data_IF_955458286279
#
_entry.id   IF_955458286279
#
_cell.length_a   1.000
_cell.length_b   1.000
_cell.length_c   1.000
_cell.angle_alpha   90.00
_cell.angle_beta   90.00
_cell.angle_gamma   90.00
#
_symmetry.space_group_name_H-M   'P 1'
#
loop_
_entity.id
_entity.type
_entity.pdbx_description
1 polymer ?
#
# COMPACT_ATOMS: atom_id res chain seq x y z
N UNK A 1 -16.93 17.84 2.86
CA UNK A 1 -16.15 18.57 2.03
C UNK A 1 -17.49 17.73 0.91
N UNK A 2 -17.96 17.84 -0.02
CA UNK A 2 -18.83 16.81 -0.72
C UNK A 2 -17.78 16.34 -1.96
N UNK A 3 -17.24 15.33 -1.98
CA UNK A 3 -16.52 15.15 -3.19
C UNK A 3 -17.15 14.34 -4.40
N UNK A 4 -18.07 15.26 -4.60
CA UNK A 4 -18.90 14.39 -6.06
C UNK A 4 -18.34 14.95 -7.05
N UNK A 5 -17.99 13.60 -8.00
CA UNK A 5 -17.03 13.51 -9.21
C UNK A 5 -17.84 14.43 -10.42
N UNK A 6 -17.54 15.24 -10.91
CA UNK A 6 -17.85 16.15 -11.93
C UNK A 6 -18.32 15.30 -13.28
N UNK A 7 -19.38 15.51 -13.95
CA UNK A 7 -19.29 14.07 -15.06
C UNK A 7 -18.73 13.98 -16.11
N UNK A 8 -17.86 15.73 -16.65
CA UNK A 8 -16.97 15.39 -17.73
C UNK A 8 -15.78 14.62 -16.93
N UNK A 9 -15.46 14.93 -15.71
CA UNK A 9 -14.17 14.24 -15.60
C UNK A 9 -14.76 12.81 -15.66
N UNK A 10 -15.44 12.25 -14.77
CA UNK A 10 -16.03 10.84 -15.30
C UNK A 10 -16.34 10.25 -16.80
N UNK A 11 -16.79 10.86 -17.95
CA UNK A 11 -16.27 10.78 -18.97
C UNK A 11 -14.77 10.43 -19.36
N UNK A 12 -13.75 11.35 -19.00
CA UNK A 12 -12.74 11.42 -19.32
C UNK A 12 -11.84 9.99 -18.61
N UNK A 13 -12.57 9.17 -17.28
CA UNK A 13 -12.29 8.69 -16.80
C UNK A 13 -12.39 7.18 -17.55
N UNK A 14 -13.20 7.11 -18.15
CA UNK A 14 -14.38 6.14 -18.48
C UNK A 14 -13.95 5.67 -19.82
N UNK A 15 -13.30 6.72 -20.45
CA UNK A 15 -12.23 6.60 -22.22
C UNK A 15 -11.32 5.81 -21.81
N UNK A 16 -10.67 5.67 -20.36
CA UNK A 16 -9.49 5.07 -20.19
C UNK A 16 -9.82 3.54 -19.67
N UNK A 17 -11.22 3.01 -19.40
CA UNK A 17 -11.69 2.41 -19.17
C UNK A 17 -12.53 0.79 -19.89
N UNK A 18 -12.48 -0.38 -19.35
CA UNK A 18 -13.09 -0.92 -20.71
C UNK A 18 -14.72 -0.78 -20.45
N UNK A 19 -15.55 -0.95 -21.51
CA UNK A 19 -16.77 -0.36 -21.55
C UNK A 19 -17.61 -1.55 -20.41
N UNK A 20 -17.35 -2.65 -20.40
CA UNK A 20 -18.06 -3.22 -19.10
C UNK A 20 -17.83 -2.70 -17.54
N UNK A 21 -16.84 -1.94 -17.48
CA UNK A 21 -17.02 -1.50 -16.59
C UNK A 21 -16.86 0.05 -15.73
N UNK A 22 -17.92 0.65 -17.22
CA UNK A 22 -17.98 2.19 -16.89
C UNK A 22 -19.00 2.54 -15.82
N UNK A 23 -20.11 1.55 -15.73
CA UNK A 23 -21.35 1.74 -15.04
C UNK A 23 -21.59 2.16 -13.22
N UNK A 24 -19.68 2.16 -12.95
CA UNK A 24 -19.70 2.67 -11.60
C UNK A 24 -18.38 3.49 -11.83
N UNK A 25 -18.32 4.20 -10.59
CA UNK A 25 -16.89 4.88 -10.89
C UNK A 25 -16.01 3.88 -9.85
N UNK A 26 -16.31 3.19 -9.19
CA UNK A 26 -15.25 1.77 -8.09
C UNK A 26 -16.29 0.86 -8.21
N UNK A 27 -15.28 -0.35 -8.19
CA UNK A 27 -16.22 -1.19 -8.32
C UNK A 27 -15.63 -2.10 -7.07
N UNK A 28 -15.15 -1.59 -5.51
CA UNK A 28 -14.19 -2.05 -4.71
C UNK A 28 -15.24 -2.46 -3.46
N UNK A 29 -16.29 -1.21 -3.27
CA UNK A 29 -17.05 -1.88 -2.28
C UNK A 29 -18.52 -2.98 -2.76
N UNK A 30 -18.26 -3.28 -4.60
CA UNK A 30 -19.14 -4.59 -4.61
C UNK A 30 -18.66 -6.08 -4.93
N UNK A 31 -17.30 -5.47 -4.69
CA UNK A 31 -16.62 -6.71 -5.24
C UNK A 31 -15.49 -7.64 -4.29
N UNK A 32 -14.79 -6.15 -3.56
CA UNK A 32 -13.14 -6.68 -2.70
C UNK A 32 -13.90 -6.14 -1.25
N UNK A 33 -13.28 -7.13 -0.38
CA UNK A 33 -12.82 -6.51 1.26
C UNK A 33 -11.32 -6.64 1.60
N UNK A 34 -11.01 -5.96 2.73
CA UNK A 34 -9.51 -5.97 3.03
C UNK A 34 -9.96 -6.27 4.85
N UNK A 35 -8.58 -6.76 5.18
CA UNK A 35 -8.70 -6.87 6.61
C UNK A 35 -7.45 -6.34 6.49
N UNK A 36 -7.16 -5.96 7.77
CA UNK A 36 -6.14 -4.79 8.26
C UNK A 36 -5.31 -5.69 9.30
N UNK A 37 -4.28 -4.83 10.10
CA UNK A 37 -3.48 -5.72 11.34
C UNK A 37 -4.40 -5.55 13.00
N UNK A 38 -5.17 -4.86 12.49
CA UNK A 38 -5.95 -4.03 13.82
C UNK A 38 -7.31 -4.62 14.08
N UNK A 39 -7.63 -5.19 12.59
CA UNK A 39 -9.06 -5.74 12.81
C UNK A 39 -9.95 -5.28 12.23
N UNK A 40 -9.44 -4.06 11.20
CA UNK A 40 -10.26 -3.00 10.58
C UNK A 40 -10.41 -3.67 9.45
N UNK A 41 -11.81 -3.76 9.21
CA UNK A 41 -12.34 -4.18 7.49
C UNK A 41 -12.53 -3.22 6.60
N UNK A 42 -12.08 -2.80 5.49
CA UNK A 42 -12.61 -2.20 4.46
C UNK A 42 -13.14 -2.73 3.06
N UNK A 43 -13.56 -1.69 1.57
CA UNK A 43 -13.80 -2.58 0.75
C UNK A 43 -12.29 -2.28 -0.26
N UNK A 44 -11.23 -1.03 0.08
CA UNK A 44 -9.94 -1.18 -0.52
C UNK A 44 -8.72 -0.77 0.48
N UNK A 45 -7.52 -0.68 0.02
CA UNK A 45 -6.90 -0.23 0.43
C UNK A 45 -6.08 1.23 0.82
N UNK A 46 -7.00 1.66 -0.53
CA UNK A 46 -6.87 3.37 -0.23
C UNK A 46 -7.88 4.07 0.64
N UNK A 47 -8.54 3.62 0.92
CA UNK A 47 -9.67 4.06 1.71
C UNK A 47 -9.71 3.45 3.49
N UNK A 48 -8.58 4.18 4.29
CA UNK A 48 -8.61 3.71 5.64
C UNK A 48 -9.42 4.57 6.62
N UNK A 49 -9.96 5.33 5.93
CA UNK A 49 -10.70 6.54 6.80
C UNK A 49 -12.36 5.66 7.09
N UNK A 50 -12.95 5.31 6.48
CA UNK A 50 -14.49 4.38 6.11
C UNK A 50 -14.23 3.06 6.51
N UNK A 51 -14.46 2.67 7.76
CA UNK A 51 -14.48 1.43 8.64
C UNK A 51 -15.26 0.34 8.40
N UNK A 52 -15.71 -0.59 7.97
CA UNK A 52 -16.90 -1.04 7.55
C UNK A 52 -17.26 -1.95 9.05
N UNK A 53 -16.38 -1.79 10.31
CA UNK A 53 -16.16 -2.46 11.38
C UNK A 53 -14.84 -3.13 11.64
N UNK A 54 -14.25 -3.64 12.86
CA UNK A 54 -13.59 -4.54 13.45
C UNK A 54 -14.10 -5.86 13.92
N UNK A 55 -13.33 -6.61 13.69
CA UNK A 55 -13.14 -8.00 14.27
C UNK A 55 -12.39 -7.91 15.78
N UNK A 56 -12.70 -8.72 16.64
CA UNK A 56 -14.67 -10.18 16.25
C UNK A 56 -15.65 -8.77 16.81
N UNK A 57 -15.70 -7.60 16.89
CA UNK A 57 -16.90 -7.08 17.37
C UNK A 57 -18.00 -6.93 16.22
N UNK A 58 -17.52 -6.93 14.76
CA UNK A 58 -18.16 -6.72 13.76
C UNK A 58 -17.99 -8.59 12.64
N UNK A 59 -18.85 -9.19 12.53
CA UNK A 59 -18.63 -10.44 11.44
C UNK A 59 -18.26 -9.96 10.33
N UNK A 60 -17.88 -10.81 9.42
CA UNK A 60 -17.28 -10.56 8.34
C UNK A 60 -18.72 -9.78 7.16
N UNK A 61 -19.61 -11.03 7.54
CA UNK A 61 -20.92 -10.72 7.08
C UNK A 61 -21.51 -9.57 7.15
N UNK A 62 -21.71 -8.89 8.60
CA UNK A 62 -22.10 -8.15 9.36
C UNK A 62 -21.34 -6.96 8.10
N UNK A 63 -19.80 -6.92 8.17
CA UNK A 63 -18.94 -6.08 7.51
C UNK A 63 -19.41 -6.12 6.48
N UNK A 64 -19.95 -6.87 5.35
CA UNK A 64 -20.07 -6.68 3.84
C UNK A 64 -21.67 -6.37 3.68
N UNK A 65 -22.84 -6.79 4.69
CA UNK A 65 -23.99 -6.82 3.67
C UNK A 65 -24.62 -5.39 5.03
N UNK A 66 -24.15 -4.78 6.39
CA UNK A 66 -24.71 -3.90 7.12
C UNK A 66 -24.47 -2.62 6.85
N UNK A 67 -25.23 -1.81 7.69
CA UNK A 67 -25.70 -0.50 6.98
C UNK A 67 -24.49 0.33 6.87
N UNK A 68 -23.27 0.40 7.28
CA UNK A 68 -21.93 1.40 7.03
C UNK A 68 -21.75 0.65 5.30
N UNK A 69 -22.04 -0.66 5.20
CA UNK A 69 -21.76 -1.12 4.07
C UNK A 69 -22.21 -0.28 2.36
N UNK A 70 -23.90 -0.58 2.90
CA UNK A 70 -25.06 -0.32 2.16
C UNK A 70 -24.69 1.22 1.87
N UNK A 71 -24.61 1.91 2.92
CA UNK A 71 -23.99 3.63 2.68
C UNK A 71 -22.87 3.90 2.03
N UNK A 72 -22.27 3.56 2.05
CA UNK A 72 -20.86 3.68 1.31
C UNK A 72 -21.24 2.98 -0.15
N UNK A 73 -21.90 1.96 -0.38
CA UNK A 73 -21.84 1.78 -1.96
C UNK A 73 -23.04 2.44 -2.67
N UNK A 74 -24.24 3.23 -1.78
CA UNK A 74 -25.16 3.88 -1.95
C UNK A 74 -24.32 5.82 -2.21
N UNK A 75 -23.27 5.98 -1.71
CA UNK A 75 -22.12 6.92 -2.14
C UNK A 75 -21.78 7.06 -3.24
N UNK A 76 -20.99 5.66 -3.51
CA UNK A 76 -20.23 5.48 -4.82
C UNK A 76 -21.13 5.18 -6.10
N UNK A 77 -22.30 4.78 -5.88
CA UNK A 77 -23.35 5.09 -6.78
C UNK A 77 -23.75 6.08 -7.34
N UNK A 78 -23.72 6.90 -6.57
CA UNK A 78 -24.03 8.51 -6.95
C UNK A 78 -23.00 9.32 -7.25
N UNK A 79 -21.48 8.58 -7.57
CA UNK A 79 -20.45 9.28 -7.98
C UNK A 79 -19.51 10.16 -7.27
N UNK A 80 -20.03 9.57 -5.67
CA UNK A 80 -19.66 10.26 -4.68
C UNK A 80 -18.23 9.73 -3.77
N UNK A 81 -17.12 10.58 -3.69
CA UNK A 81 -16.44 10.13 -2.65
C UNK A 81 -15.83 10.54 -1.68
N UNK A 82 -16.59 11.12 -0.52
CA UNK A 82 -16.64 11.75 0.39
C UNK A 82 -16.42 11.16 0.95
N UNK A 83 -16.75 9.66 1.55
CA UNK A 83 -16.34 8.30 2.45
C UNK A 83 -14.68 8.16 2.58
N UNK A 84 -13.93 8.99 2.18
CA UNK A 84 -12.45 8.41 2.58
C UNK A 84 -11.64 7.74 1.32
N UNK A 85 -12.66 8.10 0.04
CA UNK A 85 -11.85 7.98 -1.34
C UNK A 85 -10.77 9.74 -1.53
N UNK A 86 -10.34 10.22 -1.15
CA UNK A 86 -9.94 11.52 -1.32
C UNK A 86 -8.74 11.35 -2.18
N UNK A 87 -7.68 10.23 -2.09
CA UNK A 87 -6.53 9.93 -3.61
C UNK A 87 -7.82 9.57 -4.40
N UNK A 88 -8.36 8.65 -4.81
CA UNK A 88 -8.99 8.74 -6.07
C UNK A 88 -9.47 9.68 -6.76
N UNK A 89 -10.16 10.69 -5.85
CA UNK A 89 -10.96 11.89 -6.18
C UNK A 89 -9.98 12.86 -6.67
N UNK A 90 -8.51 13.04 -6.10
CA UNK A 90 -7.66 14.09 -6.19
C UNK A 90 -7.10 13.22 -7.78
N UNK A 91 -6.60 11.74 -8.10
CA UNK A 91 -6.57 11.41 -9.05
C UNK A 91 -7.19 11.98 -10.17
N UNK A 92 -8.52 11.67 -10.22
CA UNK A 92 -9.46 12.26 -10.80
C UNK A 92 -9.68 13.57 -11.52
N UNK A 93 -9.67 14.60 -10.66
CA UNK A 93 -9.98 15.93 -11.22
C UNK A 93 -8.45 16.56 -11.13
N UNK A 94 -6.83 16.00 -11.08
CA UNK A 94 -6.15 16.00 -11.95
C UNK A 94 -5.88 15.35 -13.56
N UNK A 95 -7.22 14.54 -13.74
CA UNK A 95 -7.08 13.44 -14.97
C UNK A 95 -5.92 12.62 -14.63
N UNK A 96 -5.57 12.26 -13.69
CA UNK A 96 -4.55 11.20 -13.86
C UNK A 96 -5.18 10.30 -13.85
N UNK A 97 -5.57 9.40 -14.55
CA UNK A 97 -7.00 8.63 -14.34
C UNK A 97 -6.00 7.13 -14.41
N UNK A 98 -4.91 6.68 -15.15
CA UNK A 98 -3.89 5.63 -14.50
C UNK A 98 -4.05 5.47 -13.45
N UNK A 99 -3.57 6.48 -12.26
CA UNK A 99 -3.16 6.22 -11.35
C UNK A 99 -4.20 6.24 -10.11
N UNK A 100 -5.59 6.04 -10.52
CA UNK A 100 -6.65 6.13 -9.99
C UNK A 100 -6.85 4.44 -9.62
N UNK A 101 -6.59 4.08 -8.24
CA UNK A 101 -6.49 3.00 -7.34
C UNK A 101 -8.01 2.05 -7.19
N UNK A 102 -9.06 3.07 -7.74
CA UNK A 102 -10.24 2.30 -8.08
C UNK A 102 -9.86 1.19 -9.22
N UNK A 103 -9.82 1.71 -10.18
CA UNK A 103 -9.07 0.96 -11.45
C UNK A 103 -8.65 -1.09 -10.89
N UNK A 104 -7.85 -0.49 -9.62
CA UNK A 104 -7.90 -2.27 -9.00
C UNK A 104 -8.30 -3.35 -9.35
N UNK A 105 -9.86 -2.64 -8.94
CA UNK A 105 -11.19 -3.23 -8.45
C UNK A 105 -12.31 -3.40 -10.06
N UNK A 106 -11.73 -3.17 -11.46
CA UNK A 106 -12.17 -3.42 -12.42
C UNK A 106 -11.52 -4.68 -12.74
N UNK A 107 -12.57 -5.32 -13.72
CA UNK A 107 -12.32 -6.90 -13.90
C UNK A 107 -13.17 -8.20 -12.53
N UNK A 108 -13.16 -8.04 -11.90
CA UNK A 108 -13.74 -8.45 -10.57
C UNK A 108 -15.18 -8.75 -10.08
N UNK A 109 -15.59 -9.49 -10.70
CA UNK A 109 -17.09 -10.03 -10.61
C UNK A 109 -17.47 -9.73 -9.40
N UNK A 110 -18.49 -7.96 -9.72
CA UNK A 110 -19.67 -7.84 -8.34
C UNK A 110 -20.46 -8.91 -8.23
N UNK A 111 -20.85 -9.68 -6.97
CA UNK A 111 -21.62 -9.89 -6.32
C UNK A 111 -22.43 -10.31 -5.48
N UNK A 112 -23.22 -10.19 -5.23
CA UNK A 112 -24.61 -10.23 -3.76
C UNK A 112 -24.07 -10.95 -2.24
N UNK A 113 -23.88 -11.82 -2.44
CA UNK A 113 -23.52 -12.87 -1.81
C UNK A 113 -21.97 -12.73 -0.80
N UNK A 114 -21.34 -12.09 -2.20
CA UNK A 114 -19.75 -12.20 -1.26
C UNK A 114 -18.88 -11.01 -2.11
N UNK A 115 -17.82 -11.09 -1.34
CA UNK A 115 -16.37 -10.43 -2.46
C UNK A 115 -15.96 -11.57 -2.79
N UNK A 116 -15.65 -10.98 -4.34
CA UNK A 116 -14.52 -11.90 -5.92
C UNK A 116 -12.99 -11.88 -5.42
N UNK A 117 -12.86 -10.85 -4.47
CA UNK A 117 -11.25 -10.24 -3.75
C UNK A 117 -11.70 -10.06 -2.52
N UNK A 118 -10.66 -10.52 -1.95
CA UNK A 118 -10.08 -10.90 -0.50
C UNK A 118 -8.96 -10.30 -0.36
N UNK A 119 -7.98 -9.25 0.20
CA UNK A 119 -6.91 -8.90 0.73
C UNK A 119 -7.09 -9.13 2.19
N UNK A 120 -5.63 -10.39 2.58
CA UNK A 120 -5.56 -10.10 3.98
C UNK A 120 -3.81 -9.90 4.58
N UNK A 121 -3.85 -8.24 5.10
CA UNK A 121 -3.17 -7.75 5.66
C UNK A 121 -3.11 -8.33 7.55
N UNK A 122 -2.95 -9.76 7.59
CA UNK A 122 -3.62 -10.09 9.36
C UNK A 122 -2.79 -10.47 10.57
N UNK A 123 -1.34 -10.18 9.86
CA UNK A 123 -0.34 -10.98 10.61
C UNK A 123 1.07 -10.17 10.84
N UNK A 124 1.87 -9.70 11.16
CA UNK A 124 3.23 -8.67 11.32
C UNK A 124 4.16 -9.51 11.94
N UNK A 125 3.57 -11.06 11.86
CA UNK A 125 4.90 -12.41 12.12
C UNK A 125 6.34 -11.98 10.89
N UNK A 126 7.46 -11.27 11.41
CA UNK A 126 8.42 -10.96 10.20
C UNK A 126 9.81 -11.56 10.64
N UNK A 127 10.44 -11.70 9.73
CA UNK A 127 11.90 -12.29 10.16
C UNK A 127 12.97 -11.26 9.70
N UNK A 128 12.11 -9.60 9.16
CA UNK A 128 13.57 -8.68 8.79
C UNK A 128 12.77 -7.24 9.44
N UNK A 129 13.72 -6.68 9.35
CA UNK A 129 13.65 -5.35 10.10
C UNK A 129 14.19 -4.07 9.28
N UNK A 130 13.15 -3.96 8.17
CA UNK A 130 13.38 -3.33 6.64
C UNK A 130 13.01 -1.53 7.22
N UNK A 131 13.98 -0.71 6.67
CA UNK A 131 14.03 0.67 7.47
C UNK A 131 12.78 1.32 7.00
N UNK A 132 11.87 1.04 5.99
CA UNK A 132 10.61 1.50 6.14
C UNK A 132 9.44 1.31 6.57
N UNK A 133 9.91 0.07 7.31
CA UNK A 133 8.79 -0.58 8.47
C UNK A 133 8.70 -0.48 9.72
N UNK A 134 7.58 -0.38 10.28
CA UNK A 134 7.57 -0.23 11.87
C UNK A 134 7.31 -1.65 12.47
N UNK A 135 6.90 -1.56 14.01
CA UNK A 135 6.67 -2.94 14.58
C UNK A 135 5.37 -3.41 14.38
N UNK A 136 4.13 -2.38 13.78
CA UNK A 136 3.22 -2.91 13.04
C UNK A 136 3.11 -3.75 12.44
N UNK A 137 4.57 -3.61 11.47
CA UNK A 137 4.63 -4.46 9.65
C UNK A 137 5.12 -5.65 10.33
N UNK A 138 6.37 -5.31 11.40
CA UNK A 138 7.43 -6.66 11.72
C UNK A 138 7.62 -6.68 13.12
N UNK A 139 6.75 -8.26 13.90
CA UNK A 139 7.38 -8.57 14.90
C UNK A 139 8.64 -8.66 15.50
N UNK A 140 10.01 -8.64 14.13
CA UNK A 140 11.13 -8.46 14.53
C UNK A 140 11.50 -6.73 15.35
N UNK A 141 10.92 -6.37 14.07
CA UNK A 141 11.28 -4.80 14.80
C UNK A 141 10.90 -4.37 15.70
N UNK A 142 9.41 -4.92 16.26
CA UNK A 142 8.77 -4.17 17.72
C UNK A 142 9.36 -4.81 18.66
N UNK A 143 10.47 -6.46 18.51
CA UNK A 143 10.81 -7.07 19.37
C UNK A 143 12.40 -6.09 19.48
N UNK A 144 12.89 -5.40 18.68
CA UNK A 144 14.49 -5.42 18.58
C UNK A 144 14.82 -4.16 18.44
N UNK A 145 14.15 -3.38 17.46
CA UNK A 145 14.17 -1.81 17.37
C UNK A 145 13.09 -1.00 18.27
N UNK A 146 11.88 -1.10 18.23
CA UNK A 146 10.63 -0.77 19.12
C UNK A 146 11.21 -1.03 20.68
N UNK A 147 11.57 -2.50 21.06
CA UNK A 147 11.61 -2.84 22.54
C UNK A 147 9.85 -2.62 23.17
N UNK A 148 9.61 -2.84 21.78
CA UNK A 148 7.80 -3.01 22.59
C UNK A 148 7.60 -4.30 22.84
N UNK A 149 5.94 -4.32 23.64
CA UNK A 149 5.45 -5.27 23.49
C UNK A 149 4.87 -6.23 22.62
N UNK A 150 4.70 -7.72 21.99
CA UNK A 150 4.54 -8.03 20.94
C UNK A 150 2.68 -7.58 20.21
N UNK A 151 2.60 -7.05 19.17
CA UNK A 151 0.73 -6.67 18.88
C UNK A 151 0.09 -7.71 18.72
N UNK A 152 -1.14 -7.70 19.62
CA UNK A 152 -1.63 -8.81 19.67
C UNK A 152 -2.40 -9.23 18.03
N UNK A 153 -2.41 -10.78 17.82
CA UNK A 153 -3.12 -10.81 16.43
C UNK A 153 -4.22 -11.11 17.15
N UNK A 154 -5.19 -10.48 16.18
CA UNK A 154 -6.62 -9.99 16.66
C UNK A 154 -7.46 -11.50 15.54
N UNK A 155 -6.62 -12.22 14.91
CA UNK A 155 -7.28 -13.21 13.82
C UNK A 155 -7.29 -14.40 14.73
N UNK A 156 -7.93 -15.33 14.55
CA UNK A 156 -8.49 -16.52 15.57
C UNK A 156 -9.04 -17.37 14.42
N UNK A 157 -8.64 -18.76 14.79
CA UNK A 157 -10.26 -20.50 14.38
C UNK A 157 -11.65 -19.42 13.54
N UNK A 158 -12.14 -18.78 14.67
CA UNK A 158 -13.46 -18.18 14.29
C UNK A 158 -13.59 -16.85 12.97
N UNK A 159 -12.30 -16.66 12.78
CA UNK A 159 -12.21 -15.78 11.62
C UNK A 159 -12.15 -16.24 10.29
N UNK A 160 -10.74 -17.96 10.35
CA UNK A 160 -10.82 -18.72 9.37
C UNK A 160 -12.21 -19.64 8.98
N UNK A 161 -13.17 -19.22 10.13
CA UNK A 161 -14.64 -20.16 9.85
C UNK A 161 -15.67 -19.14 9.03
N UNK A 162 -15.90 -17.58 9.72
CA UNK A 162 -16.51 -16.92 8.71
C UNK A 162 -16.00 -16.76 7.34
N UNK A 163 -15.01 -16.96 6.84
CA UNK A 163 -14.20 -17.03 5.66
C UNK A 163 -14.42 -17.60 4.76
N UNK A 164 -15.25 -18.81 5.30
CA UNK A 164 -15.24 -20.24 4.36
C UNK A 164 -16.44 -20.14 3.69
N UNK A 165 -17.68 -19.21 4.32
CA UNK A 165 -18.86 -18.70 3.59
C UNK A 165 -18.85 -17.77 2.45
N UNK A 166 -17.91 -16.88 2.43
CA UNK A 166 -17.19 -16.52 1.23
C UNK A 166 -16.11 -16.91 0.19
N UNK A 167 -15.55 -18.23 -0.01
CA UNK A 167 -14.82 -18.84 -0.81
C UNK A 167 -15.07 -19.01 -1.95
N UNK A 168 -16.70 -19.54 -1.88
CA UNK A 168 -16.86 -20.31 -3.25
C UNK A 168 -17.52 -19.19 -4.08
N UNK A 169 -17.12 -17.77 -3.62
CA UNK A 169 -17.49 -16.43 -4.60
C UNK A 169 -15.92 -15.74 -5.40
N UNK A 170 -14.86 -16.14 -3.93
CA UNK A 170 -13.76 -15.64 -4.50
C UNK A 170 -12.70 -16.13 -6.20
N UNK A 171 -12.43 -14.91 -6.85
CA UNK A 171 -11.84 -15.20 -8.18
C UNK A 171 -10.38 -14.92 -7.69
N UNK A 172 -10.27 -14.19 -6.24
CA UNK A 172 -8.60 -13.69 -6.32
C UNK A 172 -8.60 -13.40 -4.30
N UNK A 173 -7.76 -14.57 -3.75
CA UNK A 173 -7.22 -13.96 -2.92
C UNK A 173 -5.77 -13.38 -2.05
N UNK A 174 -5.52 -12.41 -1.78
CA UNK A 174 -4.18 -11.60 -1.99
C UNK A 174 -3.72 -11.29 -0.12
N UNK A 175 -2.37 -11.88 0.05
CA UNK A 175 -1.83 -12.15 1.04
C UNK A 175 -0.38 -11.39 1.09
N UNK A 176 -0.59 -10.37 2.21
CA UNK A 176 0.10 -9.48 2.27
C UNK A 176 0.35 -9.38 3.88
N UNK A 177 1.42 -8.52 4.30
CA UNK A 177 1.40 -8.21 5.81
C UNK A 177 2.79 -9.19 6.70
N UNK A 178 3.62 -8.73 7.01
CA UNK A 178 4.71 -9.72 7.88
C UNK A 178 5.50 -10.11 6.70
N UNK A 179 6.12 -11.27 7.18
CA UNK A 179 6.41 -12.20 6.05
C UNK A 179 5.27 -13.93 6.36
N UNK A 180 4.64 -13.51 4.98
CA UNK A 180 3.67 -14.68 4.74
C UNK A 180 3.86 -16.32 5.13
N UNK A 181 4.95 -16.70 4.98
CA UNK A 181 5.36 -17.91 5.01
C UNK A 181 5.72 -18.09 6.38
N UNK A 182 5.54 -17.59 7.06
CA UNK A 182 5.99 -17.28 9.09
C UNK A 182 4.49 -17.46 9.42
N UNK A 183 3.55 -17.74 8.91
CA UNK A 183 1.95 -17.71 9.65
C UNK A 183 1.45 -18.86 9.29
N UNK A 184 1.24 -19.45 10.12
CA UNK A 184 0.27 -20.52 10.00
C UNK A 184 -1.44 -20.31 10.13
N UNK A 185 -1.64 -19.17 10.14
CA UNK A 185 -2.76 -18.54 10.12
C UNK A 185 -2.86 -18.65 8.37
N UNK A 186 -2.28 -17.94 7.93
CA UNK A 186 -2.35 -17.87 6.61
C UNK A 186 -2.26 -19.38 5.56
N UNK A 187 -1.31 -20.48 5.89
CA UNK A 187 -2.02 -22.00 5.57
C UNK A 187 -2.78 -22.67 6.07
N UNK A 188 -3.57 -21.83 7.09
CA UNK A 188 -4.64 -22.45 7.63
C UNK A 188 -5.88 -21.66 6.44
N UNK A 189 -5.67 -20.54 6.02
CA UNK A 189 -7.11 -19.83 5.15
C UNK A 189 -6.74 -20.73 3.91
N UNK A 190 -5.19 -20.49 2.99
CA UNK A 190 -5.07 -21.26 2.35
C UNK A 190 -5.41 -22.39 1.75
N UNK A 191 -5.14 -23.42 2.89
CA UNK A 191 -6.07 -24.75 2.77
C UNK A 191 -7.52 -25.13 2.63
N UNK A 192 -7.97 -24.11 3.63
CA UNK A 192 -9.59 -23.81 2.94
C UNK A 192 -9.90 -23.12 2.02
N UNK A 193 -9.43 -22.55 1.13
CA UNK A 193 -9.39 -22.02 0.05
C UNK A 193 -9.32 -22.83 -0.75
N UNK A 194 -8.16 -23.69 -1.28
CA UNK A 194 -7.87 -24.61 -1.63
C UNK A 194 -8.97 -25.94 -1.81
N UNK A 195 -9.61 -26.22 -0.59
CA UNK A 195 -10.27 -27.23 -0.31
C UNK A 195 -11.81 -26.42 -0.92
N UNK A 196 -11.97 -25.57 -0.56
CA UNK A 196 -13.47 -25.57 -1.05
C UNK A 196 -14.09 -24.40 -2.40
N UNK A 197 -12.57 -24.23 -2.80
CA UNK A 197 -12.40 -23.17 -4.07
C UNK A 197 -11.41 -23.28 -4.55
N UNK A 198 -10.93 -24.34 -5.10
CA UNK A 198 -9.21 -24.57 -5.91
C UNK A 198 -9.25 -23.78 -7.03
N UNK A 199 -10.17 -23.16 -7.57
CA UNK A 199 -9.38 -22.06 -9.13
C UNK A 199 -9.82 -20.64 -8.53
N UNK A 200 -9.84 -20.26 -6.80
CA UNK A 200 -9.30 -19.22 -6.32
C UNK A 200 -7.82 -19.00 -6.62
N UNK A 201 -7.44 -17.44 -7.05
CA UNK A 201 -6.34 -17.42 -7.10
C UNK A 201 -5.67 -17.05 -6.07
N UNK A 202 -4.82 -17.67 -5.28
CA UNK A 202 -3.76 -16.94 -4.48
C UNK A 202 -3.01 -16.00 -4.54
N UNK A 203 -2.78 -15.23 -4.16
CA UNK A 203 -1.45 -14.41 -4.79
C UNK A 203 -0.87 -13.89 -3.20
N UNK A 204 0.50 -14.15 -3.26
CA UNK A 204 1.04 -14.08 -1.97
C UNK A 204 2.60 -13.05 -2.09
N UNK A 205 2.30 -11.62 -1.97
CA UNK A 205 3.49 -11.36 -1.66
C UNK A 205 4.55 -11.43 -0.47
N UNK A 206 5.69 -11.72 -0.42
CA UNK A 206 7.00 -12.47 0.29
C UNK A 206 8.10 -10.96 -0.11
N UNK A 207 8.93 -11.40 1.44
CA UNK A 207 10.21 -10.76 1.24
C UNK A 207 11.34 -11.98 0.56
N UNK A 208 10.80 -13.13 0.54
CA UNK A 208 11.84 -14.15 -0.38
C UNK A 208 12.43 -14.63 0.25
N UNK A 209 12.76 -14.39 1.57
CA UNK A 209 14.00 -15.05 2.49
C UNK A 209 13.47 -16.34 3.02
N UNK A 210 12.07 -17.14 2.79
CA UNK A 210 12.19 -18.83 2.53
C UNK A 210 11.08 -19.12 1.27
N UNK A 211 11.68 -20.41 1.51
CA UNK A 211 11.24 -21.18 0.18
C UNK A 211 11.97 -22.56 0.64
N UNK A 212 10.68 -23.70 0.49
CA UNK A 212 10.68 -25.02 1.40
C UNK A 212 9.55 -25.42 0.26
N UNK A 213 10.00 -26.91 1.00
CA UNK A 213 8.77 -27.79 0.23
C UNK A 213 7.77 -27.74 0.24
N UNK A 214 7.65 -26.98 1.29
CA UNK A 214 5.50 -27.20 1.48
C UNK A 214 5.60 -25.77 0.90
N UNK A 215 6.07 -24.94 0.39
CA UNK A 215 5.63 -23.79 -0.42
C UNK A 215 5.77 -24.15 -1.47
N UNK A 216 6.85 -24.93 -1.95
CA UNK A 216 6.98 -25.40 -3.33
C UNK A 216 6.01 -26.75 -4.00
N UNK A 217 5.16 -26.73 -2.76
CA UNK A 217 4.34 -28.23 -3.17
C UNK A 217 3.18 -26.99 -3.14
N UNK A 218 2.86 -26.07 -2.45
CA UNK A 218 1.31 -25.09 -2.61
C UNK A 218 1.41 -24.18 -4.35
N UNK A 219 2.58 -24.19 -4.39
CA UNK A 219 3.32 -23.21 -5.55
C UNK A 219 2.89 -24.57 -6.86
N UNK A 220 2.92 -25.55 -6.86
CA UNK A 220 3.21 -26.49 -8.20
C UNK A 220 1.57 -27.00 -8.12
N UNK A 221 1.32 -27.66 -7.24
CA UNK A 221 -0.24 -28.18 -7.13
C UNK A 221 -1.59 -27.25 -7.41
N UNK A 222 -1.40 -25.60 -6.93
CA UNK A 222 -2.66 -25.07 -7.15
C UNK A 222 -2.43 -23.93 -7.36
N UNK A 223 -3.56 -23.20 -7.88
CA UNK A 223 -3.63 -21.68 -8.18
C UNK A 223 -3.02 -20.75 -7.24
N UNK A 224 -1.77 -20.94 -7.34
CA UNK A 224 -0.85 -20.34 -6.12
C UNK A 224 0.05 -19.46 -6.85
N UNK A 225 0.27 -18.02 -6.68
CA UNK A 225 1.40 -17.26 -7.36
C UNK A 225 2.45 -16.37 -6.48
N UNK A 226 3.00 -16.19 -6.64
CA UNK A 226 4.36 -15.53 -5.57
C UNK A 226 4.47 -13.98 -6.41
N UNK A 227 4.42 -12.85 -5.58
CA UNK A 227 5.12 -11.84 -6.01
C UNK A 227 6.15 -11.81 -4.59
N UNK A 228 7.49 -11.10 -5.33
CA UNK A 228 8.22 -10.76 -4.14
C UNK A 228 8.66 -9.32 -4.38
N UNK A 229 8.81 -9.02 -3.03
CA UNK A 229 9.37 -8.03 -2.64
C UNK A 229 11.46 -7.46 -2.28
N UNK A 230 11.61 -7.02 -3.39
CA UNK A 230 12.77 -6.65 -4.03
C UNK A 230 13.24 -5.11 -4.08
N UNK A 231 14.00 -4.28 -3.20
CA UNK A 231 14.11 -3.11 -3.19
C UNK A 231 15.26 -3.06 -3.89
N UNK A 232 16.22 -3.59 -4.14
CA UNK A 232 17.46 -3.47 -5.25
C UNK A 232 17.85 -4.40 -5.99
N UNK A 233 18.57 -4.47 -6.93
CA UNK A 233 19.36 -5.65 -7.59
C UNK A 233 20.80 -5.11 -7.44
N UNK A 234 21.39 -4.41 -6.19
CA UNK A 234 22.66 -4.69 -5.86
C UNK A 234 22.50 -5.21 -4.43
N UNK A 235 23.47 -5.87 -3.72
CA UNK A 235 23.28 -6.76 -3.12
C UNK A 235 23.81 -5.57 -1.43
N UNK A 236 24.92 -4.32 -1.73
CA UNK A 236 25.00 -3.74 -0.34
C UNK A 236 23.46 -2.94 -0.06
N UNK A 237 23.13 -2.41 -1.45
CA UNK A 237 21.54 -1.45 -0.76
C UNK A 237 20.76 -2.46 -0.96
N UNK A 238 20.21 -3.50 -1.42
CA UNK A 238 19.20 -4.23 -0.78
C UNK A 238 19.49 -5.16 0.80
N UNK A 239 20.95 -5.17 0.94
CA UNK A 239 21.04 -5.72 2.77
C UNK A 239 21.18 -4.50 3.33
N UNK A 240 21.40 -3.14 3.14
CA UNK A 240 21.39 -1.75 3.88
C UNK A 240 19.68 -1.81 4.38
N UNK A 241 18.51 -1.88 3.35
CA UNK A 241 17.52 -1.85 3.07
C UNK A 241 16.44 -2.77 3.57
N UNK A 242 17.03 -3.90 3.78
CA UNK A 242 15.88 -5.13 3.79
C UNK A 242 17.10 -5.43 5.25
N UNK A 243 17.10 -5.33 6.34
CA UNK A 243 17.97 -5.59 7.73
C UNK A 243 17.68 -6.90 7.77
N UNK A 244 18.56 -7.77 7.51
CA UNK A 244 18.88 -9.30 8.27
C UNK A 244 18.10 -10.35 7.05
N UNK A 245 17.73 -9.98 6.04
CA UNK A 245 17.49 -10.92 4.64
C UNK A 245 19.29 -10.87 3.86
N UNK A 246 19.18 -11.81 3.61
CA UNK A 246 20.43 -12.10 2.88
C UNK A 246 20.00 -12.19 1.14
N UNK A 247 20.87 -11.72 0.49
CA UNK A 247 20.61 -11.09 -1.27
C UNK A 247 20.75 -12.27 -1.69
N UNK A 248 21.83 -13.16 -1.57
CA UNK A 248 22.04 -14.48 -2.51
C UNK A 248 20.84 -15.12 -2.36
N UNK A 249 20.49 -15.51 -1.50
CA UNK A 249 19.30 -16.34 -0.95
C UNK A 249 18.05 -15.51 -1.54
N UNK A 250 17.88 -14.79 -1.46
CA UNK A 250 16.78 -14.01 -2.12
C UNK A 250 16.69 -14.00 -3.50
N UNK A 251 17.55 -14.11 -4.59
CA UNK A 251 17.43 -13.87 -5.15
C UNK A 251 17.99 -15.22 -6.19
N UNK A 252 18.44 -16.29 -5.27
CA UNK A 252 18.54 -17.91 -5.89
C UNK A 252 16.86 -18.26 -5.42
N UNK A 253 16.00 -17.85 -4.49
CA UNK A 253 14.46 -18.27 -4.17
C UNK A 253 13.81 -17.29 -5.45
N UNK A 254 13.96 -16.21 -5.76
CA UNK A 254 13.70 -15.49 -6.76
C UNK A 254 13.61 -16.31 -7.64
N UNK A 255 14.86 -16.49 -8.39
CA UNK A 255 15.41 -17.25 -9.87
C UNK A 255 14.98 -19.13 -9.79
N UNK A 256 14.56 -20.02 -8.33
CA UNK A 256 13.85 -20.79 -8.42
C UNK A 256 12.32 -20.73 -9.00
N UNK A 257 11.73 -19.68 -8.22
CA UNK A 257 10.26 -19.13 -8.63
C UNK A 257 10.20 -18.68 -10.01
N UNK A 258 10.95 -17.82 -10.55
CA UNK A 258 11.02 -17.50 -11.81
C UNK A 258 11.04 -18.86 -13.24
N UNK A 259 11.61 -19.48 -13.01
CA UNK A 259 11.79 -20.75 -13.72
C UNK A 259 10.46 -21.50 -13.48
N UNK A 260 9.94 -21.63 -12.45
CA UNK A 260 8.63 -22.80 -12.08
C UNK A 260 7.66 -21.69 -13.25
N UNK A 261 7.67 -20.58 -12.56
CA UNK A 261 6.52 -19.98 -13.06
C UNK A 261 6.40 -19.89 -14.96
N UNK A 262 7.75 -19.60 -15.58
CA UNK A 262 7.58 -20.16 -16.80
C UNK A 262 7.08 -20.92 -17.07
N UNK A 263 7.84 -22.58 -16.65
CA UNK A 263 7.38 -23.99 -16.60
C UNK A 263 5.76 -24.31 -16.62
N UNK A 264 5.48 -23.71 -15.50
CA UNK A 264 3.89 -23.90 -15.00
C UNK A 264 3.05 -22.44 -15.57
N UNK A 265 3.22 -21.99 -16.75
CA UNK A 265 2.65 -20.57 -16.92
C UNK A 265 1.76 -19.74 -16.19
N UNK A 266 2.96 -19.90 -14.60
CA UNK A 266 1.68 -19.02 -13.38
C UNK A 266 3.14 -17.49 -13.37
N UNK A 267 1.62 -16.38 -13.64
CA UNK A 267 1.95 -15.10 -13.23
C UNK A 267 3.17 -14.92 -12.21
N UNK A 268 4.05 -13.80 -12.26
CA UNK A 268 5.03 -13.84 -11.16
C UNK A 268 5.36 -11.66 -11.04
N UNK A 269 5.39 -11.43 -10.07
CA UNK A 269 5.81 -9.67 -9.93
C UNK A 269 6.55 -9.55 -9.01
N UNK A 270 7.53 -8.51 -8.92
CA UNK A 270 8.32 -7.83 -8.52
C UNK A 270 7.74 -6.64 -8.01
N UNK A 271 7.81 -6.21 -6.99
CA UNK A 271 7.29 -4.95 -6.05
C UNK A 271 8.41 -4.41 -5.28
N UNK A 272 8.32 -3.16 -5.80
CA UNK A 272 9.79 -2.33 -5.11
C UNK A 272 8.87 -1.03 -4.56
N UNK A 273 9.82 -0.08 -3.48
CA UNK A 273 9.47 0.35 -2.37
C UNK A 273 10.19 1.62 -2.51
N UNK A 274 10.58 2.72 -3.75
CA UNK A 274 11.08 3.74 -3.80
C UNK A 274 11.54 4.54 -3.04
N UNK A 275 12.77 4.43 -2.28
CA UNK A 275 13.11 5.48 -1.12
C UNK A 275 13.98 5.95 -1.26
N UNK A 276 14.87 7.01 -0.74
CA UNK A 276 16.02 7.84 -0.81
C UNK A 276 17.19 7.34 -0.77
N UNK A 277 17.33 5.86 -0.15
CA UNK A 277 18.55 5.02 -0.41
C UNK A 277 18.41 4.25 -1.47
N UNK A 278 17.60 3.44 -2.43
CA UNK A 278 17.51 2.61 -3.71
C UNK A 278 17.33 3.91 -4.89
N UNK A 279 16.69 5.45 -4.51
CA UNK A 279 16.70 6.10 -5.55
C UNK A 279 17.35 5.98 -7.07
N UNK A 280 18.14 5.74 -6.74
CA UNK A 280 19.41 5.79 -8.34
C UNK A 280 19.16 4.47 -8.95
N UNK A 281 18.86 3.63 -8.24
CA UNK A 281 18.78 2.02 -8.78
C UNK A 281 17.56 1.74 -9.04
N UNK A 282 16.56 2.87 -9.13
CA UNK A 282 15.14 2.25 -10.02
C UNK A 282 15.36 1.98 -11.27
N UNK A 283 15.96 2.63 -12.26
CA UNK A 283 15.82 2.07 -13.81
C UNK A 283 16.77 1.25 -13.52
N UNK A 284 17.90 0.80 -13.25
CA UNK A 284 18.48 -0.71 -12.94
C UNK A 284 17.70 -1.58 -12.86
N UNK A 285 16.89 -1.47 -11.75
CA UNK A 285 15.99 -2.58 -11.71
C UNK A 285 14.88 -2.68 -13.09
N UNK A 286 14.05 -1.65 -12.91
CA UNK A 286 12.90 -1.65 -13.92
C UNK A 286 13.70 -2.36 -15.55
N UNK A 287 14.95 -1.88 -15.99
CA UNK A 287 15.88 -2.49 -16.86
C UNK A 287 15.93 -4.06 -16.83
N UNK A 288 16.59 -4.35 -15.82
CA UNK A 288 16.91 -6.16 -14.97
C UNK A 288 15.26 -6.84 -15.06
N UNK A 289 14.32 -6.35 -14.44
CA UNK A 289 12.88 -7.03 -14.81
C UNK A 289 12.30 -7.20 -16.04
N UNK A 290 12.83 -6.06 -16.94
CA UNK A 290 11.57 -5.90 -18.51
C UNK A 290 12.59 -6.66 -18.79
N UNK A 291 14.18 -7.38 -18.88
CA UNK A 291 14.60 -8.04 -19.46
C UNK A 291 13.90 -9.73 -18.93
N UNK A 292 13.78 -9.92 -17.89
CA UNK A 292 12.97 -11.26 -17.85
C UNK A 292 11.43 -11.58 -17.96
N UNK A 293 11.07 -10.30 -18.52
CA UNK A 293 9.73 -9.85 -18.43
C UNK A 293 8.98 -10.13 -17.61
N UNK A 294 9.37 -9.62 -16.43
CA UNK A 294 8.73 -9.89 -15.36
C UNK A 294 7.88 -8.24 -14.49
N UNK A 295 6.47 -8.30 -14.66
CA UNK A 295 6.15 -7.00 -14.65
C UNK A 295 6.51 -6.71 -12.85
N UNK A 296 6.70 -4.98 -12.84
CA UNK A 296 7.43 -4.29 -11.53
C UNK A 296 5.64 -3.42 -11.20
N UNK A 297 5.94 -3.87 -9.86
CA UNK A 297 4.35 -2.82 -9.09
C UNK A 297 5.38 -1.80 -7.87
N UNK A 298 5.11 -0.76 -8.12
CA UNK A 298 5.65 0.52 -7.38
C UNK A 298 4.89 0.82 -5.88
N UNK A 299 5.30 0.67 -4.97
CA UNK A 299 4.74 1.18 -3.80
C UNK A 299 4.79 2.67 -3.26
N UNK A 300 4.32 3.48 -3.29
CA UNK A 300 5.01 4.95 -2.58
C UNK A 300 5.00 5.06 -1.14
N UNK A 301 6.21 4.71 -0.76
CA UNK A 301 6.95 5.20 1.12
C UNK A 301 6.66 6.66 0.87
N UNK A 302 5.26 6.56 1.45
CA UNK A 302 4.70 7.93 2.59
C UNK A 302 5.38 8.47 3.98
N UNK A 303 5.53 7.67 4.64
CA UNK A 303 6.21 7.19 5.96
C UNK A 303 7.56 6.18 6.13
N UNK A 304 8.75 6.00 6.59
CA UNK A 304 8.67 7.35 7.57
C UNK A 304 9.37 8.49 6.50
N UNK A 305 8.58 9.76 6.79
CA UNK A 305 9.30 10.69 6.02
C UNK A 305 10.87 11.40 5.63
N UNK A 306 11.79 10.68 6.46
CA UNK A 306 13.01 11.21 6.11
C UNK A 306 13.77 10.13 5.11
N UNK A 307 12.81 8.87 5.04
CA UNK A 307 12.66 7.96 3.50
C UNK A 307 12.57 8.62 2.19
N UNK A 308 11.43 9.12 2.40
CA UNK A 308 10.48 9.34 1.42
C UNK A 308 11.22 10.14 0.25
N UNK A 309 11.11 10.05 -0.98
CA UNK A 309 11.55 10.87 -1.96
C UNK A 309 10.78 11.65 -2.33
N UNK A 310 9.76 12.01 -1.66
CA UNK A 310 9.21 13.54 -1.68
C UNK A 310 9.24 14.23 -0.73
N UNK A 311 10.17 13.78 0.31
CA UNK A 311 10.70 15.03 1.70
C UNK A 311 12.46 15.30 0.78
N UNK A 312 12.34 14.76 -0.51
CA UNK A 312 13.72 15.47 -0.63
C UNK A 312 13.57 16.82 -1.08
N UNK A 313 14.83 18.08 -1.12
CA UNK A 313 14.55 19.07 -1.26
C UNK A 313 14.41 19.38 -3.02
N UNK A 314 13.86 20.44 -2.96
CA UNK A 314 13.61 21.41 -4.92
C UNK A 314 14.64 20.64 -5.51
N UNK A 315 15.91 21.00 -4.92
CA UNK A 315 17.47 20.82 -5.81
C UNK A 315 17.47 19.37 -5.75
N UNK A 316 17.66 18.66 -5.10
CA UNK A 316 17.86 16.91 -5.23
C UNK A 316 16.52 16.43 -5.86
N UNK A 317 15.39 16.88 -5.93
CA UNK A 317 13.87 16.43 -6.45
C UNK A 317 14.62 16.67 -8.43
N UNK A 318 15.35 17.76 -8.64
CA UNK A 318 15.50 18.49 -10.26
C UNK A 318 16.56 17.68 -10.22
N UNK A 319 17.73 17.26 -9.62
CA UNK A 319 18.68 16.52 -10.13
C UNK A 319 18.24 14.82 -10.45
N UNK A 320 17.25 14.40 -9.41
CA UNK A 320 17.06 13.13 -10.04
C UNK A 320 16.00 13.34 -10.86
N UNK A 321 15.06 14.01 -10.94
CA UNK A 321 14.33 13.97 -12.35
C UNK A 321 15.38 14.41 -13.31
N UNK A 322 16.61 15.09 -13.65
CA UNK A 322 17.16 15.29 -15.08
C UNK A 322 18.02 13.63 -14.98
N UNK A 323 18.18 13.15 -13.82
CA UNK A 323 18.79 11.47 -13.93
C UNK A 323 18.36 11.10 -14.48
N UNK A 324 16.46 10.53 -14.13
CA UNK A 324 15.37 9.97 -14.98
C UNK A 324 14.59 9.51 -16.08
N UNK A 325 15.29 11.12 -16.19
CA UNK A 325 15.22 11.72 -18.33
C UNK A 325 15.94 10.85 -18.90
N UNK A 326 17.49 11.09 -18.32
CA UNK A 326 18.54 11.14 -18.83
C UNK A 326 18.55 9.01 -19.24
N UNK A 327 18.26 8.74 -18.52
CA UNK A 327 17.96 7.10 -18.01
C UNK A 327 17.06 6.41 -19.40
N UNK A 328 15.99 7.77 -18.78
CA UNK A 328 15.04 7.13 -20.18
C UNK A 328 14.95 7.28 -21.60
N UNK A 329 15.85 8.26 -21.82
CA UNK A 329 16.76 8.37 -23.27
C UNK A 329 17.21 7.38 -23.72
N UNK A 330 17.89 6.91 -23.09
CA UNK A 330 18.96 5.63 -23.76
C UNK A 330 18.16 4.31 -23.39
N UNK A 331 17.16 4.14 -22.70
CA UNK A 331 16.31 2.91 -22.72
C UNK A 331 15.23 3.01 -24.02
N UNK A 332 15.43 4.38 -24.49
CA UNK A 332 13.92 4.13 -25.87
C UNK A 332 14.32 3.06 -27.39
N UNK A 333 15.54 2.00 -26.53
CA UNK A 333 15.90 1.27 -27.76
C UNK A 333 15.11 -0.28 -27.70
N UNK A 334 14.02 0.11 -26.43
CA UNK A 334 13.42 -1.33 -26.62
C UNK A 334 11.39 -0.47 -25.99
N UNK A 335 11.05 -0.75 -27.57
CA UNK A 335 9.45 -0.68 -27.79
C UNK A 335 8.66 0.04 -26.71
N UNK A 336 8.25 1.16 -27.06
CA UNK A 336 7.16 2.43 -26.48
C UNK A 336 5.91 1.56 -25.97
N UNK A 337 5.35 0.63 -26.23
CA UNK A 337 4.28 -0.30 -25.92
C UNK A 337 4.46 -1.76 -24.52
N UNK A 338 5.87 -1.47 -24.34
CA UNK A 338 6.13 -2.35 -23.16
C UNK A 338 5.31 -1.54 -21.84
N UNK A 339 4.53 -2.64 -21.24
CA UNK A 339 4.34 -2.59 -19.43
C UNK A 339 5.35 -1.86 -18.44
N UNK A 340 6.79 -2.21 -18.42
CA UNK A 340 7.71 -1.46 -18.09
C UNK A 340 8.10 0.24 -18.67
N UNK A 341 7.53 0.25 -19.30
CA UNK A 341 7.83 1.69 -20.18
C UNK A 341 6.77 2.83 -19.67
N UNK A 342 5.46 2.61 -19.35
CA UNK A 342 4.38 2.94 -18.30
C UNK A 342 4.47 3.00 -17.51
N UNK A 343 5.07 2.08 -16.51
CA UNK A 343 5.45 2.20 -14.88
C UNK A 343 6.80 3.27 -14.55
N UNK A 344 7.92 3.67 -15.49
CA UNK A 344 8.70 4.24 -15.54
C UNK A 344 8.37 5.73 -15.87
N UNK A 345 7.60 6.06 -16.80
CA UNK A 345 6.60 7.50 -16.99
C UNK A 345 5.91 7.68 -16.22
N UNK A 346 5.20 6.76 -15.51
CA UNK A 346 4.21 6.94 -14.60
C UNK A 346 4.87 7.17 -13.08
N UNK A 347 5.96 6.75 -12.80
CA UNK A 347 7.28 7.06 -11.43
C UNK A 347 7.38 8.27 -12.18
N UNK A 348 8.42 8.77 -13.13
CA UNK A 348 8.83 9.97 -13.36
C UNK A 348 7.50 11.17 -13.05
N UNK A 349 6.12 10.85 -13.64
CA UNK A 349 5.42 11.64 -13.24
C UNK A 349 5.17 11.65 -11.88
N UNK A 350 5.04 11.40 -11.24
CA UNK A 350 5.29 10.85 -9.77
C UNK A 350 6.03 11.80 -9.09
N UNK A 351 7.43 11.34 -9.36
CA UNK A 351 8.21 12.56 -8.63
C UNK A 351 8.31 14.04 -9.15
N UNK A 352 7.76 14.27 -10.55
CA UNK A 352 7.46 15.47 -11.33
C UNK A 352 6.44 16.69 -10.37
N UNK A 353 5.24 15.82 -9.59
CA UNK A 353 4.77 15.93 -9.07
C UNK A 353 5.25 16.17 -7.67
N UNK A 354 5.99 15.53 -7.30
CA UNK A 354 7.06 16.07 -5.94
C UNK A 354 8.11 17.04 -5.63
N UNK A 355 8.10 17.32 -6.75
CA UNK A 355 9.22 18.71 -7.57
C UNK A 355 8.28 19.90 -7.30
N UNK A 356 7.30 19.87 -7.75
CA UNK A 356 5.91 21.01 -7.89
C UNK A 356 5.19 21.04 -6.88
N UNK A 357 5.03 20.00 -5.77
CA UNK A 357 5.03 20.28 -4.53
C UNK A 357 5.94 20.67 -3.34
N UNK A 358 7.53 20.61 -3.59
CA UNK A 358 8.26 21.25 -3.48
C UNK A 358 8.70 22.97 -3.19
N UNK A 359 7.76 23.32 -3.68
CA UNK A 359 7.51 24.80 -3.90
C UNK A 359 6.81 25.01 -2.80
N UNK A 360 5.87 24.71 -2.21
CA UNK A 360 4.62 24.72 -1.15
C UNK A 360 5.53 24.38 0.48
N UNK A 361 6.48 23.59 0.15
CA UNK A 361 7.36 23.26 1.22
C UNK A 361 8.30 24.54 1.38
N UNK A 362 9.11 25.65 0.02
CA UNK A 362 9.26 26.42 0.29
C UNK A 362 9.00 27.47 1.04
N UNK A 363 7.54 27.87 0.71
CA UNK A 363 6.43 28.56 1.59
C UNK A 363 7.12 28.66 3.24
N UNK A 364 7.11 27.03 4.03
CA UNK A 364 7.28 26.91 4.87
C UNK A 364 9.04 27.13 5.84
N UNK A 365 9.22 27.08 5.20
CA UNK A 365 11.51 27.15 4.97
C UNK A 365 11.46 28.32 6.20
N UNK A 366 11.09 29.19 5.81
CA UNK A 366 11.27 30.81 6.70
C UNK A 366 10.16 30.77 8.22
N UNK A 367 9.26 29.72 8.38
CA UNK A 367 8.43 29.46 9.33
C UNK A 367 9.04 28.97 10.78
N UNK A 368 9.01 29.60 11.99
CA UNK A 368 9.73 28.96 13.14
C UNK A 368 8.54 27.60 13.46
N UNK A 369 9.45 26.70 14.49
CA UNK A 369 8.25 25.19 14.82
C UNK A 369 7.33 26.00 15.17
N UNK A 370 6.87 26.57 16.02
CA UNK A 370 5.70 27.36 16.84
C UNK A 370 5.05 27.89 15.78
N UNK A 371 5.15 28.46 14.56
CA UNK A 371 4.43 28.92 13.09
C UNK A 371 3.80 27.59 12.71
N UNK A 372 4.58 26.74 12.60
CA UNK A 372 3.80 25.77 11.14
C UNK A 372 2.62 24.72 12.53
N UNK A 373 3.53 24.62 14.18
CA UNK A 373 2.02 24.03 14.74
C UNK A 373 1.03 24.74 14.98
N UNK A 374 0.82 25.82 14.61
CA UNK A 374 -0.31 26.61 14.56
C UNK A 374 -0.95 26.79 12.88
N UNK A 375 0.19 26.67 12.17
CA UNK A 375 -0.96 26.98 10.77
C UNK A 375 -1.38 25.24 10.82
N UNK A 376 -0.98 24.23 11.22
CA UNK A 376 -1.21 22.80 11.03
C UNK A 376 -2.54 22.03 12.29
N UNK A 377 -2.48 23.27 13.54
CA UNK A 377 -3.75 23.15 13.81
C UNK A 377 -4.49 23.47 13.56
N UNK A 378 -4.34 24.80 12.69
CA UNK A 378 -5.50 25.55 11.79
C UNK A 378 -6.37 24.55 10.37
N UNK A 379 -4.72 23.90 9.87
CA UNK A 379 -5.67 22.83 8.97
C UNK A 379 -6.36 21.58 9.50
N UNK A 380 -5.94 21.21 10.55
CA UNK A 380 -6.44 19.95 11.18
C UNK A 380 -7.83 20.31 11.89
N UNK A 381 -7.71 21.02 13.03
CA UNK A 381 -8.53 21.57 13.98
C UNK A 381 -9.56 22.08 13.49
N UNK A 382 -10.95 21.82 13.85
CA UNK A 382 -11.89 21.86 13.31
C UNK A 382 -13.44 21.67 14.39
N UNK A 383 -14.40 22.17 14.94
CA UNK A 383 -15.20 22.19 15.71
C UNK A 383 -15.79 20.15 15.96
N UNK A 384 -15.40 19.59 14.68
CA UNK A 384 -15.64 17.81 14.40
C UNK A 384 -14.10 17.21 14.93
N UNK A 385 -13.01 18.12 15.01
CA UNK A 385 -12.10 17.50 14.62
C UNK A 385 -10.83 17.25 15.66
N UNK A 386 -11.34 17.95 16.73
CA UNK A 386 -10.79 18.47 18.67
C UNK A 386 -9.22 17.34 18.53
N UNK A 387 -10.39 16.14 18.64
CA UNK A 387 -9.81 15.09 19.82
C UNK A 387 -8.75 14.67 18.85
N UNK A 388 -8.68 14.64 17.25
CA UNK A 388 -7.49 13.99 16.52
C UNK A 388 -6.54 15.27 16.57
N UNK A 389 -6.55 16.82 16.67
CA UNK A 389 -5.96 17.78 17.04
C UNK A 389 -4.84 17.53 18.26
N UNK A 390 -5.82 17.29 19.65
CA UNK A 390 -5.18 17.36 20.55
C UNK A 390 -4.06 15.90 20.91
N UNK A 391 -4.63 14.66 20.12
CA UNK A 391 -3.97 13.72 20.01
C UNK A 391 -2.18 14.03 19.28
N UNK A 392 -2.45 14.28 18.06
CA UNK A 392 -1.42 15.14 17.21
C UNK A 392 -0.27 16.03 18.31
N UNK A 393 -1.00 16.97 18.20
CA UNK A 393 -0.40 17.69 19.28
C UNK A 393 0.52 17.67 20.71
N UNK A 394 0.05 16.65 21.43
CA UNK A 394 0.53 15.70 22.12
C UNK A 394 1.76 14.98 21.70
N UNK A 395 1.91 14.56 20.77
CA UNK A 395 2.96 13.35 20.02
C UNK A 395 3.73 14.55 19.16
N UNK A 396 3.22 15.54 18.95
CA UNK A 396 4.98 16.82 18.37
C UNK A 396 5.32 17.55 19.37
N UNK A 397 4.36 17.64 20.46
CA UNK A 397 5.08 18.01 22.02
C UNK A 397 6.14 17.12 22.42
N UNK A 398 6.00 15.82 22.28
CA UNK A 398 6.95 15.19 22.97
C UNK A 398 8.32 15.02 21.88
N UNK A 399 8.40 15.80 20.76
CA UNK A 399 9.62 15.53 20.08
C UNK A 399 10.82 16.49 20.58
N UNK A 400 11.80 15.90 20.93
CA UNK A 400 12.86 17.07 21.40
C UNK A 400 13.67 17.61 20.30
N UNK A 401 13.72 17.09 19.43
CA UNK A 401 14.66 17.48 17.89
C UNK A 401 14.11 18.19 17.39
N UNK A 402 14.15 19.45 17.43
CA UNK A 402 13.31 20.43 16.50
C UNK A 402 13.85 20.36 14.75
N UNK A 403 14.77 19.78 14.88
CA UNK A 403 15.24 19.95 13.02
C UNK A 403 13.69 18.23 12.32
N UNK A 404 13.97 17.58 13.27
CA UNK A 404 13.13 16.20 13.04
C UNK A 404 11.76 16.34 13.11
N UNK A 405 11.12 17.49 13.93
CA UNK A 405 9.97 17.90 14.45
C UNK A 405 9.20 18.81 13.25
N UNK A 406 10.15 19.16 12.83
CA UNK A 406 10.07 20.94 11.66
C UNK A 406 9.56 19.66 10.46
N UNK A 407 10.83 18.74 10.06
CA UNK A 407 10.55 17.85 9.33
C UNK A 407 9.15 17.00 8.56
N UNK A 408 8.54 16.61 9.98
CA UNK A 408 7.75 15.77 10.58
C UNK A 408 6.28 16.39 10.00
N UNK A 409 6.31 17.89 10.51
CA UNK A 409 5.19 18.95 10.58
C UNK A 409 4.92 19.54 8.60
N UNK A 410 6.46 19.67 8.56
CA UNK A 410 6.39 19.58 6.81
C UNK A 410 5.99 19.15 6.37
N UNK A 411 6.34 17.46 6.35
CA UNK A 411 5.72 16.28 5.62
C UNK A 411 4.10 16.03 6.21
N UNK A 412 3.73 16.73 7.06
CA UNK A 412 2.51 16.66 7.08
C UNK A 412 1.57 17.32 6.50
N UNK A 413 2.04 18.68 6.29
CA UNK A 413 1.40 19.39 5.38
C UNK A 413 1.25 19.03 3.58
N UNK A 414 1.89 17.77 3.44
CA UNK A 414 2.10 17.38 1.98
C UNK A 414 0.99 16.39 2.01
N UNK A 415 0.92 15.64 3.63
CA UNK A 415 -0.20 14.53 3.37
C UNK A 415 -1.63 15.47 3.37
N UNK A 416 -2.63 14.33 2.47
CA UNK A 416 -3.80 15.18 2.41
C UNK A 416 -4.33 14.98 3.72
N UNK A 417 -5.45 15.93 4.02
CA UNK A 417 -5.56 16.36 5.85
C UNK A 417 -6.40 14.62 5.65
N UNK A 418 -7.46 13.90 4.92
CA UNK A 418 -8.28 13.15 5.10
C UNK A 418 -7.42 11.88 5.61
N UNK A 419 -5.74 11.73 5.26
CA UNK A 419 -5.46 10.72 5.70
C UNK A 419 -5.05 10.60 7.18
N UNK A 420 -4.60 12.17 7.44
CA UNK A 420 -4.19 12.58 9.23
C UNK A 420 -5.07 12.22 9.54
N UNK A 421 -6.54 12.43 9.04
CA UNK A 421 -7.71 12.29 10.19
C UNK A 421 -7.58 10.88 10.63
N UNK A 422 -7.83 10.37 9.51
CA UNK A 422 -7.77 9.01 9.65
C UNK A 422 -6.84 7.83 10.39
N UNK A 423 -5.65 8.40 9.95
CA UNK A 423 -4.54 7.88 10.97
C UNK A 423 -4.59 8.32 12.64
N UNK A 424 -5.50 9.28 13.30
CA UNK A 424 -5.60 10.41 14.34
C UNK A 424 -6.69 9.03 14.58
N UNK A 425 -7.80 9.10 14.28
CA UNK A 425 -9.01 8.54 14.30
C UNK A 425 -8.65 6.93 15.14
N UNK A 426 -8.27 6.20 14.09
CA UNK A 426 -8.20 4.82 13.81
C UNK A 426 -6.31 4.16 14.32
N UNK A 427 -5.59 4.68 14.79
CA UNK A 427 -4.56 4.07 15.31
C UNK A 427 -4.45 4.66 16.87
N UNK A 428 -3.38 3.87 17.70
CA UNK A 428 -2.63 4.94 18.86
C UNK A 428 -2.04 5.43 18.77
N UNK A 429 -1.70 6.20 19.78
CA UNK A 429 -0.66 7.37 19.76
C UNK A 429 0.51 6.53 19.47
N UNK A 430 0.65 5.90 19.84
CA UNK A 430 2.30 4.60 20.27
C UNK A 430 2.34 3.95 18.83
N UNK A 431 1.27 3.79 18.08
CA UNK A 431 1.67 3.71 16.73
C UNK A 431 1.77 5.11 15.79
N UNK A 432 1.32 6.19 16.39
CA UNK A 432 1.41 7.06 15.34
C UNK A 432 2.48 7.96 15.36
N UNK A 433 3.06 7.24 16.66
CA UNK A 433 4.79 8.00 17.15
C UNK A 433 5.92 7.06 16.33
N UNK A 434 5.45 5.76 16.14
CA UNK A 434 6.12 5.00 15.39
C UNK A 434 6.02 5.46 13.91
N UNK A 435 5.28 5.21 13.49
CA UNK A 435 4.99 6.10 11.77
C UNK A 435 5.54 7.16 11.54
N UNK A 436 6.11 8.05 12.65
CA UNK A 436 6.20 9.65 12.46
C UNK A 436 7.67 9.69 12.49
N UNK A 437 8.02 9.00 13.33
CA UNK A 437 9.25 9.81 14.33
C UNK A 437 10.56 8.50 13.73
N UNK A 438 9.68 7.44 13.33
CA UNK A 438 10.54 5.90 12.80
C UNK A 438 12.26 5.89 13.95
N UNK A 439 11.48 5.50 15.26
CA UNK A 439 12.83 5.69 16.41
C UNK A 439 13.97 4.93 15.80
N UNK A 440 15.00 5.53 14.87
CA UNK A 440 16.37 4.77 15.17
C UNK A 440 17.50 4.60 15.97
#
# INVERSE_FOLDING_TARGET
MDNKVPKHIIKGYNKTRNFYWRPKICYAPFNSIRFSLSGNMYFCCYNRFYSLGKYPEVSIREAWNGAKAQEFRSYITDKNLSLGCHACYTKLLSQNFYSVGARIYDGYKARKQGPSLMEFEISNICNLECVMCNGENSSLIRKNREKGEPYPIVYDEAFVEQIKEFIPYLEEARFVGGEPFLSELYFKIWNEIIHINPKTKINVLTNGTILNDRILDLYKKHNFHISFSIDSVKKETYESIRVNANYDKVMHNFQTIYELSRKLNKELSVNICPIQANMWEIPDMIEYYSKLNVPIIIHTVVYPVNLSISNLTKEQLKKYLEFLNERLKHSKQESKNNSHFLIWSSFISQVNSYYKMANEKILFEKDMVDDLVEKLKNRINSNENLKEWLKLNEILSGIEDKALLRKIIIGLFIVDKSYILAELKNSTMEQIKQRLININ
#
